data_IF_753591180853
#
_entry.id   IF_753591180853
#
_cell.length_a   1.000
_cell.length_b   1.000
_cell.length_c   1.000
_cell.angle_alpha   90.00
_cell.angle_beta   90.00
_cell.angle_gamma   90.00
#
_symmetry.space_group_name_H-M   'P 1'
#
loop_
_entity.id
_entity.type
_entity.pdbx_description
1 polymer ?
#
# COMPACT_ATOMS: atom_id res chain seq x y z
N UNK A 1 -8.03 -1.39 -21.94
CA UNK A 1 -8.33 -0.73 -20.96
C UNK A 1 -8.94 -1.47 -20.16
N UNK A 2 -9.88 -2.58 -19.97
CA UNK A 2 -9.55 -3.70 -18.87
C UNK A 2 -8.35 -4.50 -18.62
N UNK A 3 -8.41 -4.82 -19.82
CA UNK A 3 -6.78 -6.10 -19.61
C UNK A 3 -5.84 -4.94 -18.93
N UNK A 4 -4.83 -3.88 -19.25
CA UNK A 4 -4.12 -3.34 -18.76
C UNK A 4 -4.53 -2.89 -17.02
N UNK A 5 -5.95 -2.50 -17.02
CA UNK A 5 -5.91 -2.24 -15.46
C UNK A 5 -6.00 -3.90 -15.07
N UNK A 6 -6.37 -5.16 -15.13
CA UNK A 6 -6.15 -5.99 -14.75
C UNK A 6 -4.82 -6.68 -14.81
N UNK A 7 -3.72 -6.36 -15.42
CA UNK A 7 -2.55 -6.76 -15.42
C UNK A 7 -1.96 -5.64 -14.57
N UNK A 8 -2.42 -4.48 -14.36
CA UNK A 8 -1.75 -3.37 -13.34
C UNK A 8 -2.15 -3.81 -11.74
N UNK A 9 -2.93 -4.23 -11.78
CA UNK A 9 -3.60 -4.78 -10.08
C UNK A 9 -2.99 -6.12 -10.17
N UNK A 10 -2.69 -7.13 -11.14
CA UNK A 10 -1.85 -8.38 -10.65
C UNK A 10 -0.41 -7.95 -10.74
N UNK A 11 0.16 -7.06 -10.91
CA UNK A 11 1.42 -6.84 -10.54
C UNK A 11 1.59 -6.85 -9.20
N UNK A 12 0.88 -5.80 -8.25
CA UNK A 12 1.75 -6.20 -6.94
C UNK A 12 1.31 -7.69 -6.44
N UNK A 13 0.35 -8.42 -6.78
CA UNK A 13 0.24 -9.61 -6.51
C UNK A 13 1.67 -10.79 -6.99
N UNK A 14 2.04 -10.64 -8.06
CA UNK A 14 2.73 -11.26 -8.47
C UNK A 14 4.23 -10.69 -7.64
N UNK A 15 4.09 -9.78 -7.62
CA UNK A 15 5.71 -9.10 -6.83
C UNK A 15 5.88 -9.64 -5.45
N UNK A 16 4.44 -9.64 -4.55
CA UNK A 16 4.74 -10.52 -3.19
C UNK A 16 4.49 -11.86 -3.31
N UNK A 17 4.19 -12.49 -4.01
CA UNK A 17 4.06 -13.96 -4.64
C UNK A 17 5.65 -14.44 -4.71
N UNK A 18 6.46 -13.80 -5.42
CA UNK A 18 7.85 -13.74 -6.05
C UNK A 18 8.59 -13.57 -4.91
N UNK A 19 8.68 -12.43 -3.84
CA UNK A 19 9.04 -12.15 -2.80
C UNK A 19 9.03 -13.41 -1.55
N UNK A 20 7.76 -13.95 -1.32
CA UNK A 20 7.69 -14.83 -0.63
C UNK A 20 8.45 -16.00 -0.86
N UNK A 21 8.81 -16.24 -2.37
CA UNK A 21 8.84 -17.31 -2.87
C UNK A 21 10.59 -17.39 -2.73
N UNK A 22 11.12 -16.03 -1.89
CA UNK A 22 12.26 -16.38 -1.62
C UNK A 22 12.69 -16.67 -0.70
N UNK A 23 12.24 -16.93 0.02
CA UNK A 23 11.95 -18.13 1.50
C UNK A 23 12.61 -19.44 1.19
N UNK A 24 12.48 -20.07 -0.43
CA UNK A 24 13.25 -21.41 -0.48
C UNK A 24 14.54 -20.98 -0.95
N UNK A 25 15.07 -19.93 -1.63
CA UNK A 25 16.39 -19.72 -1.62
C UNK A 25 17.47 -19.44 -0.49
N UNK A 26 16.48 -18.22 0.23
CA UNK A 26 17.28 -17.32 1.14
C UNK A 26 17.29 -17.99 2.53
N UNK A 27 16.45 -19.01 3.48
CA UNK A 27 15.50 -19.80 4.12
C UNK A 27 16.08 -18.92 5.62
N UNK A 28 17.47 -19.57 6.47
CA UNK A 28 17.77 -18.59 7.27
C UNK A 28 18.93 -18.04 7.28
N UNK A 29 19.13 -17.65 5.77
CA UNK A 29 20.52 -16.94 5.86
C UNK A 29 20.33 -15.22 5.41
N UNK A 30 19.09 -14.92 5.91
CA UNK A 30 18.97 -13.22 5.78
C UNK A 30 19.93 -12.27 7.18
N UNK A 31 20.74 -11.88 6.40
CA UNK A 31 21.18 -11.04 7.50
C UNK A 31 21.03 -10.08 8.06
N UNK A 32 20.84 -9.08 9.53
CA UNK A 32 19.93 -7.98 9.54
C UNK A 32 20.31 -7.40 8.64
N UNK A 33 21.50 -6.63 8.41
CA UNK A 33 21.35 -5.67 7.51
C UNK A 33 21.03 -5.56 6.01
N UNK A 34 20.60 -6.88 4.97
CA UNK A 34 19.84 -7.10 4.13
C UNK A 34 18.48 -6.63 4.62
N UNK A 35 17.82 -7.22 5.56
CA UNK A 35 16.39 -7.01 6.27
C UNK A 35 16.08 -6.07 6.22
N UNK A 36 17.01 -5.06 7.13
CA UNK A 36 17.09 -3.22 7.21
C UNK A 36 17.06 -2.56 6.05
N UNK A 37 17.81 -2.93 4.93
CA UNK A 37 18.00 -2.33 3.71
C UNK A 37 16.90 -2.83 2.93
N UNK A 38 16.37 -3.61 3.18
CA UNK A 38 15.20 -4.11 2.05
C UNK A 38 13.96 -3.58 2.75
N UNK A 39 13.81 -3.48 3.92
CA UNK A 39 12.38 -2.84 4.16
C UNK A 39 12.52 -1.13 4.56
N UNK A 40 13.74 -0.61 4.70
CA UNK A 40 14.34 0.82 4.25
C UNK A 40 13.89 1.13 2.75
N UNK A 41 14.49 0.47 1.76
CA UNK A 41 14.00 0.54 0.51
C UNK A 41 12.76 0.53 0.27
N UNK A 42 12.07 -0.22 1.17
CA UNK A 42 10.48 -0.48 0.78
C UNK A 42 9.72 0.73 1.16
N UNK A 43 9.67 1.27 1.89
CA UNK A 43 8.98 2.14 3.27
C UNK A 43 9.54 3.48 2.39
N UNK A 44 10.97 4.04 2.09
CA UNK A 44 10.81 4.80 0.68
C UNK A 44 10.47 4.91 -0.61
N UNK A 45 9.78 3.76 -1.12
CA UNK A 45 9.19 3.60 -2.04
C UNK A 45 7.88 4.04 -2.05
N UNK A 46 7.43 3.33 -1.26
CA UNK A 46 5.92 3.56 -0.99
C UNK A 46 5.93 5.31 -0.12
N UNK A 47 6.60 6.20 0.47
CA UNK A 47 6.79 7.35 0.58
C UNK A 47 6.75 8.05 -0.53
N UNK A 48 8.07 7.56 -1.62
CA UNK A 48 7.72 8.53 -2.73
C UNK A 48 6.45 8.09 -3.82
N UNK A 49 6.03 7.45 -3.78
CA UNK A 49 4.39 7.05 -4.35
C UNK A 49 4.05 7.76 -3.63
N UNK A 50 3.20 7.90 -2.51
CA UNK A 50 2.61 8.93 -1.71
C UNK A 50 2.56 10.30 -2.27
N UNK A 51 3.55 10.73 -2.53
CA UNK A 51 3.67 11.93 -3.16
C UNK A 51 3.42 12.31 -4.43
N UNK A 52 4.17 11.51 -5.18
CA UNK A 52 4.45 11.90 -6.59
C UNK A 52 3.17 11.28 -7.57
N UNK A 53 2.59 10.15 -7.14
CA UNK A 53 1.95 8.98 -7.46
C UNK A 53 -0.01 9.21 -7.38
N UNK A 54 0.08 10.15 -5.86
CA UNK A 54 -1.01 9.74 -5.39
C UNK A 54 -1.70 11.64 -4.88
N UNK A 55 -0.52 12.25 -4.07
CA UNK A 55 -0.94 13.53 -3.47
C UNK A 55 -1.11 14.50 -4.73
N UNK A 56 0.17 14.73 -5.38
CA UNK A 56 0.15 16.06 -6.49
C UNK A 56 -1.07 15.87 -7.58
N UNK A 57 -1.07 14.38 -7.96
CA UNK A 57 -2.34 14.04 -8.99
C UNK A 57 -3.58 14.88 -8.35
N UNK A 58 -4.14 14.45 -6.71
CA UNK A 58 -5.06 14.77 -6.36
C UNK A 58 -5.22 16.71 -5.99
N UNK A 59 -4.32 16.66 -5.97
CA UNK A 59 -4.25 18.10 -5.62
C UNK A 59 -4.31 19.08 -7.00
N UNK A 60 -4.17 18.32 -8.26
CA UNK A 60 -4.28 19.23 -9.53
C UNK A 60 -5.40 18.79 -10.39
N UNK A 61 -6.21 17.49 -9.55
CA UNK A 61 -7.37 17.63 -9.72
C UNK A 61 -8.28 18.47 -9.13
N UNK A 62 -8.11 18.88 -7.79
CA UNK A 62 -8.51 19.87 -7.08
C UNK A 62 -8.39 21.35 -7.65
N UNK A 63 -7.56 21.46 -8.33
CA UNK A 63 -7.57 23.17 -9.14
C UNK A 63 -8.11 23.81 -9.19
N UNK A 64 -9.25 23.25 -9.50
CA UNK A 64 -10.32 24.62 -9.81
C UNK A 64 -11.35 24.99 -8.45
N UNK A 65 -10.87 24.33 -7.24
CA UNK A 65 -11.36 25.16 -5.88
C UNK A 65 -10.36 26.27 -5.69
N UNK A 66 -9.17 26.63 -6.20
CA UNK A 66 -7.38 27.51 -6.32
C UNK A 66 -7.09 27.33 -4.87
N UNK A 67 -7.24 28.60 -3.81
CA UNK A 67 -6.61 28.19 -2.65
C UNK A 67 -7.01 27.06 -2.16
N UNK A 68 -8.53 26.73 -1.71
CA UNK A 68 -8.80 25.16 -1.35
C UNK A 68 -8.58 23.84 -2.04
N UNK A 69 -7.89 23.85 -3.43
CA UNK A 69 -7.34 22.64 -4.11
C UNK A 69 -6.52 21.24 -2.82
N UNK A 70 -6.36 22.20 -1.61
CA UNK A 70 -5.66 21.09 -0.62
C UNK A 70 -6.45 20.61 -0.03
N UNK A 71 -7.79 21.03 0.28
CA UNK A 71 -9.01 20.31 1.30
C UNK A 71 -9.36 19.18 0.55
N UNK A 72 -9.39 18.55 -0.23
CA UNK A 72 -10.21 16.88 -0.89
C UNK A 72 -8.94 16.03 -0.41
N UNK A 73 -7.93 16.70 -0.65
CA UNK A 73 -6.56 16.08 -0.69
C UNK A 73 -6.24 15.93 1.10
N UNK A 74 -6.35 16.79 1.56
CA UNK A 74 -6.35 16.69 3.58
C UNK A 74 -7.02 16.30 3.70
N UNK A 75 -8.52 16.42 3.19
CA UNK A 75 -9.75 15.31 4.00
C UNK A 75 -9.35 13.58 3.91
N UNK A 76 -8.91 13.66 2.58
CA UNK A 76 -9.38 12.49 2.60
C UNK A 76 -7.75 11.74 2.69
N UNK A 77 -6.59 11.99 3.25
CA UNK A 77 -5.49 11.64 3.83
C UNK A 77 -5.73 11.22 5.36
N UNK A 78 -6.90 12.46 5.72
CA UNK A 78 -7.34 12.04 7.46
C UNK A 78 -7.78 11.22 7.15
N UNK A 79 -8.83 11.02 6.58
CA UNK A 79 -9.77 9.73 6.85
C UNK A 79 -9.05 8.32 6.25
N UNK A 80 -8.32 8.68 5.28
CA UNK A 80 -6.92 7.36 5.43
C UNK A 80 -6.36 6.86 6.31
N UNK A 81 -5.85 7.87 7.22
CA UNK A 81 -5.35 7.92 8.10
C UNK A 81 -5.99 7.36 9.75
N UNK A 82 -7.66 7.73 9.81
CA UNK A 82 -8.16 7.09 10.41
C UNK A 82 -8.88 5.79 10.40
N UNK A 83 -9.08 5.65 8.79
CA UNK A 83 -9.39 4.27 8.17
C UNK A 83 -8.04 3.04 8.92
N UNK A 84 -7.16 3.56 8.66
CA UNK A 84 -5.69 2.69 8.75
C UNK A 84 -5.83 2.64 10.49
N UNK A 85 -5.94 3.47 11.39
CA UNK A 85 -5.52 3.33 12.44
C UNK A 85 -6.55 2.67 13.06
N UNK A 86 -8.18 2.40 12.69
CA UNK A 86 -9.54 1.87 13.08
C UNK A 86 -8.89 0.03 12.85
N UNK A 87 -8.73 0.14 11.32
CA UNK A 87 -7.91 -1.56 11.28
C UNK A 87 -7.15 -1.94 11.67
N UNK A 88 -5.82 -1.18 12.71
CA UNK A 88 -5.13 -1.42 13.25
C UNK A 88 -5.77 -1.78 15.22
N UNK A 89 -6.41 -0.33 15.32
CA UNK A 89 -7.04 -1.22 16.65
C UNK A 89 -7.80 -2.47 16.68
N UNK A 90 -8.66 -2.66 15.53
CA UNK A 90 -9.81 -3.61 15.53
C UNK A 90 -8.72 -4.88 15.17
N UNK A 91 -7.53 -5.14 14.91
CA UNK A 91 -6.68 -6.32 14.60
C UNK A 91 -6.40 -6.54 15.34
N UNK A 92 -6.59 -8.12 15.57
CA UNK A 92 -5.79 -8.88 16.68
C UNK A 92 -4.41 -9.22 16.01
N UNK A 93 -2.62 -8.32 16.19
CA UNK A 93 -1.87 -8.55 15.63
C UNK A 93 -1.09 -8.48 16.88
N UNK A 94 0.26 -9.32 16.87
CA UNK A 94 1.26 -9.00 17.61
C UNK A 94 2.28 -8.51 17.00
N UNK A 95 3.33 -7.48 17.66
CA UNK A 95 4.32 -6.27 17.47
C UNK A 95 5.56 -7.53 17.77
N UNK A 96 7.23 -7.00 16.67
CA UNK A 96 7.84 -7.89 17.18
C UNK A 96 8.36 -8.29 18.32
N UNK A 97 7.82 -7.49 19.63
CA UNK A 97 8.24 -7.72 20.68
C UNK A 97 7.78 -8.24 21.94
N UNK A 98 6.89 -9.24 21.00
CA UNK A 98 5.54 -9.80 22.22
C UNK A 98 4.68 -8.87 22.46
N UNK A 99 4.74 -7.68 22.38
CA UNK A 99 3.43 -7.46 22.35
C UNK A 99 1.61 -7.62 22.12
N UNK A 100 0.54 -7.66 22.63
CA UNK A 100 -0.47 -8.06 21.86
C UNK A 100 -1.30 -6.79 21.67
N UNK A 101 -1.80 -6.51 20.39
CA UNK A 101 -2.92 -4.89 20.78
C UNK A 101 -4.11 -5.51 19.93
N UNK A 102 -5.17 -4.96 19.98
CA UNK A 102 -6.15 -5.48 19.66
C UNK A 102 -7.35 -6.51 20.34
N UNK A 103 -8.78 -7.05 20.54
CA UNK A 103 -9.07 -7.64 21.35
C UNK A 103 -8.51 -8.62 21.98
N UNK A 104 -8.07 -8.83 23.52
CA UNK A 104 -7.70 -9.58 24.18
C UNK A 104 -7.56 -11.45 24.81
N UNK A 105 -9.25 -11.28 23.55
CA UNK A 105 -9.60 -12.55 23.82
C UNK A 105 -9.81 -13.57 22.53
N UNK A 106 -9.02 -13.47 21.86
CA UNK A 106 -8.90 -13.85 20.64
C UNK A 106 -8.19 -15.44 20.70
N UNK A 107 -8.57 -16.47 20.38
CA UNK A 107 -8.02 -17.64 20.17
C UNK A 107 -7.21 -18.33 18.51
N UNK A 108 -6.36 -16.65 18.05
CA UNK A 108 -6.17 -16.83 17.06
C UNK A 108 -4.39 -17.47 16.98
N UNK A 109 -4.50 -18.10 16.57
CA UNK A 109 -2.53 -19.07 15.98
C UNK A 109 -1.74 -17.55 15.56
N UNK A 110 -0.42 -18.01 16.01
CA UNK A 110 0.66 -17.03 15.43
C UNK A 110 0.70 -16.94 14.46
N UNK A 111 0.01 -17.68 13.16
CA UNK A 111 0.52 -17.43 11.83
C UNK A 111 -0.79 -16.87 11.18
N UNK A 112 -1.95 -17.31 12.10
CA UNK A 112 -3.35 -16.17 11.58
C UNK A 112 -3.02 -14.66 12.07
N UNK A 113 -2.77 -14.45 13.01
CA UNK A 113 -2.43 -13.15 13.28
C UNK A 113 -1.57 -12.31 11.75
N UNK A 114 -0.62 -13.34 11.77
CA UNK A 114 0.27 -12.80 10.81
C UNK A 114 -0.07 -12.43 9.27
N UNK A 115 -0.66 -13.48 8.86
CA UNK A 115 -1.20 -13.70 7.22
C UNK A 115 -2.37 -12.47 7.50
N UNK A 116 -3.31 -12.25 9.01
CA UNK A 116 -3.76 -11.23 9.08
C UNK A 116 -3.14 -9.88 8.77
N UNK A 117 -2.38 -9.77 9.78
CA UNK A 117 -2.06 -7.95 9.50
C UNK A 117 -1.24 -7.99 7.90
N UNK A 118 -0.87 -8.88 7.41
CA UNK A 118 0.05 -9.13 6.10
C UNK A 118 -0.96 -8.78 4.97
N UNK A 119 -2.31 -9.14 5.43
CA UNK A 119 -3.73 -8.73 4.31
C UNK A 119 -3.85 -7.32 4.62
N UNK A 120 -4.66 -7.08 5.82
CA UNK A 120 -4.55 -5.09 6.14
C UNK A 120 -3.44 -4.57 5.48
N UNK A 121 -2.33 -5.10 5.50
CA UNK A 121 -1.70 -3.62 4.79
C UNK A 121 -1.68 -3.98 2.85
N UNK A 122 -2.13 -4.96 2.63
CA UNK A 122 -2.07 -5.14 1.08
C UNK A 122 -3.67 -4.48 0.82
N UNK A 123 -4.27 -4.17 1.76
CA UNK A 123 -5.36 -3.23 1.09
C UNK A 123 -5.51 -1.98 0.84
N UNK A 124 -4.27 -1.02 1.39
CA UNK A 124 -4.48 0.30 1.08
C UNK A 124 -3.45 0.03 -0.29
N UNK A 125 -2.27 -0.92 -0.17
CA UNK A 125 -1.82 -0.78 -1.54
C UNK A 125 -3.04 -1.41 -2.87
N UNK A 126 -3.19 -1.96 -2.63
CA UNK A 126 -4.07 -2.51 -3.80
C UNK A 126 -5.38 -1.86 -4.30
N UNK A 127 -5.58 -0.93 -3.22
CA UNK A 127 -6.65 0.92 -3.58
C UNK A 127 -5.92 2.18 -4.04
N UNK A 128 -4.61 1.97 -3.40
CA UNK A 128 -4.10 3.15 -4.27
C UNK A 128 -3.94 2.54 -5.92
N UNK A 129 -3.58 1.61 -6.14
CA UNK A 129 -3.23 1.35 -7.85
C UNK A 129 -4.38 1.14 -7.97
N UNK A 130 -5.77 0.52 -7.43
CA UNK A 130 -6.73 0.62 -8.25
C UNK A 130 -7.61 2.25 -8.44
N UNK A 131 -7.23 3.19 -7.63
CA UNK A 131 -7.64 4.35 -7.72
C UNK A 131 -7.26 5.37 -8.42
N UNK A 132 -5.69 4.71 -9.21
CA UNK A 132 -5.03 5.29 -9.88
C UNK A 132 -5.32 4.74 -11.57
N UNK A 133 -5.56 3.64 -11.54
CA UNK A 133 -5.90 2.97 -12.70
C UNK A 133 -7.33 3.78 -13.33
N UNK A 134 -8.29 3.95 -12.15
CA UNK A 134 -9.66 4.06 -12.06
C UNK A 134 -9.75 5.72 -12.90
N UNK A 135 -8.80 6.56 -12.10
CA UNK A 135 -8.44 7.86 -12.79
C UNK A 135 -8.06 7.98 -14.24
N UNK A 136 -7.29 7.40 -14.71
CA UNK A 136 -6.20 7.29 -16.19
C UNK A 136 -7.87 6.70 -16.70
N UNK A 137 -8.69 5.83 -16.29
CA UNK A 137 -9.68 5.28 -16.82
C UNK A 137 -10.85 6.35 -17.42
N UNK A 138 -10.76 7.02 -16.14
CA UNK A 138 -11.67 8.47 -16.21
C UNK A 138 -10.88 9.50 -17.53
N UNK A 139 -9.97 9.62 -17.87
CA UNK A 139 -9.18 9.95 -18.98
C UNK A 139 -9.24 11.66 -18.33
N UNK A 140 -8.39 11.48 -17.16
CA UNK A 140 -7.60 12.44 -16.36
C UNK A 140 -6.16 13.03 -16.54
N UNK A 141 -5.88 13.98 -17.07
CA UNK A 141 -4.77 14.44 -17.89
C UNK A 141 -3.48 14.25 -16.92
N UNK A 142 -3.75 14.53 -15.70
CA UNK A 142 -2.63 14.30 -14.57
C UNK A 142 -2.24 12.68 -14.14
N UNK A 143 -3.09 12.02 -14.57
CA UNK A 143 -2.82 9.97 -14.85
C UNK A 143 -2.37 9.45 -15.51
N UNK A 144 -1.49 9.17 -16.01
CA UNK A 144 -0.93 8.86 -17.04
C UNK A 144 -0.82 7.11 -17.10
N UNK A 145 -1.40 6.79 -18.14
CA UNK A 145 -0.79 4.82 -17.99
C UNK A 145 0.24 4.69 -17.72
N UNK A 146 1.90 5.31 -17.69
CA UNK A 146 3.10 4.77 -17.41
C UNK A 146 2.63 5.31 -15.98
N UNK A 147 2.10 6.73 -15.21
CA UNK A 147 2.24 6.62 -13.63
C UNK A 147 1.30 5.45 -13.10
N UNK A 148 0.69 5.20 -13.86
CA UNK A 148 -0.09 3.59 -13.30
C UNK A 148 0.40 2.98 -13.17
N UNK A 149 1.25 2.25 -13.86
CA UNK A 149 2.09 1.51 -13.94
C UNK A 149 3.36 1.32 -13.28
N UNK A 150 3.80 2.47 -13.48
CA UNK A 150 5.13 2.90 -12.33
C UNK A 150 4.85 3.10 -10.55
N UNK A 151 3.09 2.89 -10.45
CA UNK A 151 2.99 2.90 -9.02
C UNK A 151 2.76 1.55 -8.60
N UNK A 152 2.08 0.73 -9.30
CA UNK A 152 1.78 -0.78 -9.10
C UNK A 152 3.47 -1.54 -9.24
N UNK A 153 4.12 -0.82 -9.73
CA UNK A 153 5.75 -1.68 -9.98
C UNK A 153 6.21 -1.60 -8.67
N UNK A 154 5.85 -0.01 -8.39
CA UNK A 154 6.69 0.23 -7.11
C UNK A 154 6.03 -0.07 -6.29
N UNK A 155 4.95 -0.05 -5.64
CA UNK A 155 4.21 -1.42 -4.78
C UNK A 155 4.62 -2.76 -4.73
N UNK A 156 4.72 -3.11 -5.69
CA UNK A 156 4.93 -4.40 -5.69
C UNK A 156 6.18 -5.22 -5.41
#
# INVERSE_FOLDING_TARGET
MLLSTTIGILIPFIGTSLGAAMVFVLKDKMSEKLQKGLTGFAAGVMVAASFWSLLVPALEQSSSLGKLSFLPAAIGFLVGVGFLLFLDEVTPHMHMDNTEEGPKENRLSRSMKLILAVTLHNIPEGMAVGVVYAGWLNGNSSITYFGALALALGIA
#
